data_IF_182736458968
#
_entry.id   IF_182736458968
#
_cell.length_a   1.000
_cell.length_b   1.000
_cell.length_c   1.000
_cell.angle_alpha   90.00
_cell.angle_beta   90.00
_cell.angle_gamma   90.00
#
_symmetry.space_group_name_H-M   'P 1'
#
loop_
_entity.id
_entity.type
_entity.pdbx_description
1 polymer ?
#
# COMPACT_ATOMS: atom_id res chain seq x y z
N UNK A 1 15.38 20.35 -3.51
CA UNK A 1 14.99 18.91 -2.47
C UNK A 1 15.95 17.30 -2.56
N UNK A 2 16.59 17.16 -1.94
CA UNK A 2 17.27 16.37 -1.44
C UNK A 2 16.87 14.91 -2.23
N UNK A 3 16.39 14.74 -3.06
CA UNK A 3 16.28 13.71 -3.91
C UNK A 3 15.18 12.54 -2.56
N UNK A 4 14.46 12.46 -1.85
CA UNK A 4 13.84 11.55 -0.87
C UNK A 4 12.72 11.03 -1.69
N UNK A 5 12.05 11.60 -1.87
CA UNK A 5 10.77 10.93 -2.80
C UNK A 5 11.52 10.09 -4.10
N UNK A 6 12.24 11.13 -4.33
CA UNK A 6 13.04 10.20 -5.61
C UNK A 6 13.14 8.57 -5.36
N UNK A 7 13.91 8.82 -4.67
CA UNK A 7 14.65 7.38 -3.81
C UNK A 7 13.63 6.37 -3.22
N UNK A 8 12.23 6.91 -2.68
CA UNK A 8 10.75 6.25 -2.08
C UNK A 8 10.38 5.82 -3.42
N UNK A 9 10.20 6.25 -4.56
CA UNK A 9 9.66 5.64 -5.74
C UNK A 9 10.44 4.85 -6.15
N UNK A 10 11.67 4.53 -6.35
CA UNK A 10 12.50 3.81 -6.63
C UNK A 10 12.74 2.38 -5.73
N UNK A 11 12.69 2.88 -4.49
CA UNK A 11 12.74 1.69 -3.61
C UNK A 11 10.95 0.93 -4.07
N UNK A 12 10.31 1.72 -4.29
CA UNK A 12 8.79 0.90 -4.30
C UNK A 12 8.72 0.72 -5.81
N UNK A 13 9.18 0.88 -6.81
CA UNK A 13 9.51 0.11 -8.10
C UNK A 13 8.63 0.65 -8.94
N UNK A 14 8.47 2.02 -8.76
CA UNK A 14 7.22 3.08 -9.56
C UNK A 14 8.23 3.97 -10.12
N UNK A 15 9.45 3.93 -10.00
CA UNK A 15 10.84 4.90 -10.86
C UNK A 15 12.06 3.80 -10.78
N UNK A 16 12.43 3.79 -12.18
CA UNK A 16 13.34 3.03 -12.53
C UNK A 16 14.96 3.97 -12.06
N UNK A 17 16.02 3.31 -11.24
CA UNK A 17 17.17 4.19 -11.33
C UNK A 17 17.79 4.42 -12.16
N UNK A 18 18.15 4.88 -12.27
CA UNK A 18 19.53 5.57 -13.48
C UNK A 18 20.93 4.68 -13.64
N UNK A 19 21.53 4.47 -11.79
CA UNK A 19 22.67 3.84 -11.95
C UNK A 19 22.73 2.86 -10.71
N UNK A 20 23.46 2.15 -10.50
CA UNK A 20 23.55 1.26 -9.20
C UNK A 20 22.33 0.14 -8.79
N UNK A 21 22.37 -0.46 -7.87
CA UNK A 21 21.19 -1.35 -7.39
C UNK A 21 20.52 -0.99 -6.26
N UNK A 22 18.99 -1.61 -6.17
CA UNK A 22 18.75 -1.94 -4.79
C UNK A 22 17.87 -3.37 -5.08
N UNK A 23 17.85 -3.60 -3.70
CA UNK A 23 17.82 -4.63 -3.51
C UNK A 23 16.39 -4.15 -2.50
N UNK A 24 14.98 -5.26 -2.83
CA UNK A 24 13.97 -4.91 -1.64
C UNK A 24 13.80 -6.59 -1.34
N UNK A 25 13.02 -7.00 -0.11
CA UNK A 25 12.93 -7.82 0.21
C UNK A 25 13.56 -9.89 -0.61
N UNK A 26 14.83 -8.99 -1.27
CA UNK A 26 15.54 -10.11 -1.44
C UNK A 26 16.06 -10.21 -3.31
N UNK A 27 14.93 -9.32 -3.47
CA UNK A 27 15.21 -9.18 -5.12
C UNK A 27 14.84 -7.41 -5.42
N UNK A 28 15.46 -7.42 -6.93
CA UNK A 28 15.42 -5.88 -7.85
C UNK A 28 13.43 -5.66 -7.33
N UNK A 29 12.96 -4.24 -7.42
CA UNK A 29 11.90 -4.01 -7.22
C UNK A 29 11.28 -4.04 -8.85
N UNK A 30 10.31 -3.98 -9.11
CA UNK A 30 9.40 -4.56 -10.75
C UNK A 30 10.53 -5.98 -11.18
N UNK A 31 10.99 -6.24 -10.58
CA UNK A 31 11.81 -7.82 -11.42
C UNK A 31 10.26 -8.57 -11.48
N UNK A 32 10.29 -9.75 -13.30
CA UNK A 32 9.09 -10.34 -13.23
C UNK A 32 8.99 -11.42 -12.02
N UNK A 33 7.89 -11.66 -11.02
CA UNK A 33 7.27 -12.40 -9.81
C UNK A 33 7.18 -11.88 -8.98
N UNK A 34 8.58 -10.92 -9.24
CA UNK A 34 8.50 -10.24 -7.59
C UNK A 34 7.29 -8.76 -7.34
N UNK A 35 6.74 -8.83 -6.04
CA UNK A 35 5.15 -8.36 -5.62
C UNK A 35 5.85 -7.04 -5.23
N UNK A 36 6.85 -6.07 -5.75
CA UNK A 36 7.48 -4.69 -5.26
C UNK A 36 7.33 -4.28 -7.03
N UNK A 37 6.28 -3.32 -6.89
CA UNK A 37 5.32 -2.54 -6.88
C UNK A 37 4.41 -3.76 -6.67
N UNK A 38 3.41 -3.92 -5.49
CA UNK A 38 2.58 -4.93 -4.92
C UNK A 38 2.28 -5.12 -3.53
N UNK A 39 2.16 -6.50 -3.16
CA UNK A 39 1.74 -6.32 -2.25
C UNK A 39 2.50 -6.47 -0.80
N UNK A 40 3.42 -6.71 -1.22
CA UNK A 40 4.94 -6.75 0.25
C UNK A 40 5.25 -5.61 0.46
N UNK A 41 5.02 -4.17 0.03
CA UNK A 41 5.47 -3.55 0.42
C UNK A 41 4.11 -2.16 0.32
N UNK A 42 4.05 -1.46 1.88
CA UNK A 42 2.67 -0.67 2.05
C UNK A 42 3.46 0.71 1.39
N UNK A 43 3.36 1.57 1.05
CA UNK A 43 3.70 2.79 0.18
C UNK A 43 2.42 4.34 0.34
N UNK A 44 2.77 5.23 1.02
CA UNK A 44 2.07 5.98 1.48
C UNK A 44 3.09 7.45 0.34
N UNK A 45 2.13 7.52 -0.74
CA UNK A 45 2.46 8.55 -1.33
C UNK A 45 2.17 9.81 -1.02
N UNK A 46 2.85 11.32 -1.24
CA UNK A 46 2.69 12.63 -0.70
C UNK A 46 1.17 13.23 -0.90
N UNK A 47 0.52 12.73 -2.33
CA UNK A 47 -0.91 13.13 -2.80
C UNK A 47 -1.85 11.75 -1.79
N UNK A 48 -2.75 12.04 -1.18
CA UNK A 48 -3.47 11.68 -0.99
C UNK A 48 -4.14 10.05 -1.69
N UNK A 49 -4.31 9.29 -1.75
CA UNK A 49 -4.59 8.56 -2.51
C UNK A 49 -6.16 7.73 -2.13
N UNK A 50 -6.65 8.90 -1.89
CA UNK A 50 -8.24 7.69 -1.31
C UNK A 50 -9.70 8.50 -2.30
N UNK A 51 -10.44 7.76 -2.35
CA UNK A 51 -11.74 7.47 -3.27
C UNK A 51 -12.51 8.53 -2.24
N UNK A 52 -12.99 9.56 -2.43
CA UNK A 52 -13.90 10.50 -1.43
C UNK A 52 -15.32 9.80 -1.09
N UNK A 53 -15.97 8.85 -2.63
CA UNK A 53 -16.97 8.13 -2.51
C UNK A 53 -17.28 7.37 -1.57
N UNK A 54 -15.78 6.37 -1.28
CA UNK A 54 -15.40 5.62 -0.22
C UNK A 54 -16.12 5.34 1.32
N UNK A 55 -16.79 4.92 1.76
CA UNK A 55 -16.74 4.61 3.11
C UNK A 55 -15.21 3.96 3.98
N UNK A 56 -14.61 4.46 4.87
CA UNK A 56 -13.86 3.61 5.51
C UNK A 56 -13.63 2.00 5.24
N UNK A 57 -14.75 1.34 5.37
CA UNK A 57 -15.20 -0.20 5.29
C UNK A 57 -15.22 -0.25 3.88
N UNK A 58 -15.54 0.34 2.82
CA UNK A 58 -14.88 0.28 1.29
C UNK A 58 -13.64 0.91 1.07
N UNK A 59 -13.20 1.32 1.51
CA UNK A 59 -11.57 1.64 1.54
C UNK A 59 -11.09 0.70 1.47
N UNK A 60 -11.23 -0.14 3.14
CA UNK A 60 -10.38 -1.83 3.73
C UNK A 60 -10.47 -2.79 3.13
N UNK A 61 -11.80 -2.53 2.46
CA UNK A 61 -12.08 -4.10 1.75
C UNK A 61 -11.57 -4.02 0.40
N UNK A 62 -11.88 -2.72 -0.18
CA UNK A 62 -10.81 -2.54 -1.15
C UNK A 62 -9.40 -3.05 -1.87
N UNK A 63 -8.55 -2.35 -0.32
CA UNK A 63 -7.29 -2.51 -0.04
C UNK A 63 -7.48 -4.62 -0.11
N UNK A 64 -7.70 -4.87 1.08
CA UNK A 64 -7.95 -6.48 1.06
C UNK A 64 -8.10 -7.20 -0.19
N UNK A 65 -8.92 -6.73 -0.79
CA UNK A 65 -8.73 -7.50 -2.40
C UNK A 65 -8.06 -7.20 -3.20
N UNK A 66 -7.33 -5.84 -3.05
CA UNK A 66 -6.03 -6.04 -3.88
C UNK A 66 -4.49 -6.89 -2.92
N UNK A 67 -4.59 -7.10 -2.15
CA UNK A 67 -3.72 -7.87 -1.48
C UNK A 67 -3.95 -9.35 -1.48
N UNK A 68 -5.19 -10.08 -1.74
CA UNK A 68 -5.63 -10.98 -2.09
C UNK A 68 -6.04 -11.38 -1.10
N UNK A 69 -6.60 -11.06 -0.15
CA UNK A 69 -7.20 -11.71 1.08
C UNK A 69 -8.96 -12.33 1.18
N UNK A 70 -9.04 -12.98 1.73
CA UNK A 70 -10.12 -13.68 1.62
C UNK A 70 -11.47 -12.79 2.83
N UNK A 71 -12.33 -12.87 2.51
CA UNK A 71 -13.44 -11.89 3.30
C UNK A 71 -13.45 -12.25 4.52
N UNK A 72 -13.43 -13.44 5.00
CA UNK A 72 -13.29 -13.50 6.41
C UNK A 72 -11.69 -13.00 7.06
N UNK A 73 -10.86 -12.50 6.39
CA UNK A 73 -9.67 -12.26 6.84
C UNK A 73 -9.52 -10.70 6.69
N UNK A 74 -9.93 -10.19 5.98
CA UNK A 74 -10.34 -8.65 5.09
C UNK A 74 -11.30 -8.08 6.46
N UNK A 75 -12.03 -8.85 6.89
CA UNK A 75 -13.60 -8.32 8.06
C UNK A 75 -12.41 -8.78 9.08
N UNK A 76 -11.69 -9.28 9.74
CA UNK A 76 -11.04 -9.42 10.79
C UNK A 76 -9.92 -8.11 10.83
N UNK A 77 -9.07 -8.17 9.90
CA UNK A 77 -8.01 -6.81 9.32
C UNK A 77 -8.67 -5.59 9.70
N UNK A 78 -10.00 -5.48 9.16
CA UNK A 78 -10.78 -3.90 8.96
C UNK A 78 -11.08 -3.90 10.77
N UNK A 79 -11.94 -4.44 11.38
CA UNK A 79 -11.98 -4.82 12.88
C UNK A 79 -10.96 -4.54 13.84
N UNK A 80 -9.89 -4.72 13.05
CA UNK A 80 -8.38 -4.68 13.76
C UNK A 80 -8.20 -3.49 13.58
N UNK A 81 -8.10 -2.88 12.72
CA UNK A 81 -7.72 -1.48 12.14
C UNK A 81 -8.55 -0.67 12.73
N UNK A 82 -9.60 -0.48 12.54
CA UNK A 82 -10.30 0.64 12.85
C UNK A 82 -10.18 1.42 14.55
N UNK A 83 -9.76 0.09 15.39
CA UNK A 83 -9.46 0.06 17.30
C UNK A 83 -8.45 0.40 17.26
N UNK A 84 -7.35 0.13 16.36
CA UNK A 84 -5.88 -0.02 16.16
C UNK A 84 -5.85 1.52 16.24
N UNK A 85 -6.17 2.48 15.08
CA UNK A 85 -5.76 3.56 14.48
C UNK A 85 -7.36 4.58 14.83
N UNK A 86 -8.17 4.21 16.05
CA UNK A 86 -8.76 4.73 16.50
C UNK A 86 -9.60 5.68 15.30
N UNK A 87 -10.39 4.96 14.30
CA UNK A 87 -11.30 5.41 13.28
C UNK A 87 -12.52 5.53 13.75
N UNK A 88 -13.01 6.71 13.15
CA UNK A 88 -14.74 6.84 13.17
C UNK A 88 -15.17 5.34 12.52
N UNK A 89 -16.60 6.01 12.80
CA UNK A 89 -17.70 4.21 12.51
C UNK A 89 -17.58 4.09 10.98
N UNK A 90 -17.44 2.99 10.93
CA UNK A 90 -17.30 2.26 9.44
C UNK A 90 -17.79 2.32 8.16
N UNK A 91 -19.13 3.33 8.44
CA UNK A 91 -19.61 3.95 7.51
C UNK A 91 -19.71 5.60 7.13
N UNK A 92 -18.87 5.82 8.09
CA UNK A 92 -18.23 7.16 7.46
C UNK A 92 -17.16 7.48 6.46
N UNK A 93 -17.77 8.25 5.99
CA UNK A 93 -16.73 9.21 4.07
C UNK A 93 -15.53 9.52 4.67
#
# INVERSE_FOLDING_TARGET
GCGKTTLLKCIVGTLKISHGHITVLGKPPAFPGHEVPGRMVGYMPQDIALYNEFTISNTLWFYGRIHGLSSKETEARMNFLIDFLDLPQKNSL
#
